data_IF_818481188948
#
_entry.id   IF_818481188948
#
_cell.length_a   1.000
_cell.length_b   1.000
_cell.length_c   1.000
_cell.angle_alpha   90.00
_cell.angle_beta   90.00
_cell.angle_gamma   90.00
#
_symmetry.space_group_name_H-M   'P 1'
#
loop_
_entity.id
_entity.type
_entity.pdbx_description
1 polymer ?
#
# COMPACT_ATOMS: atom_id res chain seq x y z
N UNK A 1 12.15 -23.67 -5.23
CA UNK A 1 12.19 -22.95 -6.20
C UNK A 1 13.00 -21.44 -6.37
N UNK A 2 13.40 -20.93 -6.30
CA UNK A 2 14.38 -19.88 -6.30
C UNK A 2 14.55 -18.43 -7.12
N UNK A 3 13.70 -17.10 -6.68
CA UNK A 3 13.54 -16.31 -7.83
C UNK A 3 14.06 -15.20 -6.90
N UNK A 4 15.08 -14.40 -7.99
CA UNK A 4 14.96 -12.41 -7.40
C UNK A 4 13.42 -12.08 -8.10
N UNK A 5 13.35 -11.32 -7.91
CA UNK A 5 12.49 -10.37 -8.31
C UNK A 5 12.44 -9.04 -7.94
N UNK A 6 13.04 -7.95 -9.00
CA UNK A 6 13.20 -6.57 -8.97
C UNK A 6 11.59 -6.30 -8.97
N UNK A 7 11.21 -5.54 -7.88
CA UNK A 7 10.41 -4.29 -7.83
C UNK A 7 9.73 -3.25 -8.69
N UNK A 8 11.19 -2.75 -8.46
CA UNK A 8 11.40 -0.92 -8.76
C UNK A 8 12.79 -0.99 -8.59
N UNK A 9 13.62 0.39 -8.73
CA UNK A 9 15.13 0.19 -8.44
C UNK A 9 15.64 0.38 -7.22
N UNK A 10 14.97 0.72 -6.19
CA UNK A 10 14.87 0.47 -4.90
C UNK A 10 14.99 -0.96 -3.94
N UNK A 11 14.24 -1.39 -4.61
CA UNK A 11 13.49 -2.61 -3.84
C UNK A 11 13.48 -3.93 -4.54
N UNK A 12 14.27 -5.25 -4.30
CA UNK A 12 14.47 -6.48 -4.76
C UNK A 12 14.68 -7.34 -3.86
N UNK A 13 13.40 -8.66 -4.03
CA UNK A 13 13.28 -9.37 -3.13
C UNK A 13 13.47 -11.23 -3.84
N UNK A 14 14.36 -11.59 -2.86
CA UNK A 14 14.46 -12.93 -2.48
C UNK A 14 13.20 -13.81 -2.18
N UNK A 15 13.08 -14.68 -3.80
CA UNK A 15 11.71 -15.79 -2.65
C UNK A 15 12.12 -17.07 -3.38
N UNK A 16 11.63 -18.15 -2.54
CA UNK A 16 12.16 -19.22 -2.52
C UNK A 16 10.13 -19.97 -2.26
N UNK A 17 10.21 -21.20 -2.93
CA UNK A 17 8.75 -21.44 -2.68
C UNK A 17 8.97 -23.03 -3.43
N UNK A 18 8.17 -24.16 -3.42
CA UNK A 18 8.28 -25.00 -3.69
C UNK A 18 7.69 -25.60 -4.77
N UNK A 19 6.93 -24.75 -5.42
CA UNK A 19 7.15 -24.49 -6.80
C UNK A 19 5.95 -23.39 -7.43
N UNK A 20 5.72 -23.41 -8.43
CA UNK A 20 4.70 -22.22 -9.08
C UNK A 20 3.37 -21.39 -8.26
N UNK A 21 2.88 -22.18 -7.65
CA UNK A 21 1.83 -21.87 -7.14
C UNK A 21 2.05 -20.78 -5.77
N UNK A 22 3.34 -21.56 -5.05
CA UNK A 22 3.94 -20.35 -3.88
C UNK A 22 4.45 -19.14 -4.38
N UNK A 23 5.42 -19.32 -4.83
CA UNK A 23 5.74 -18.02 -5.59
C UNK A 23 5.33 -17.12 -6.23
N UNK A 24 3.55 -17.58 -6.93
CA UNK A 24 2.73 -16.76 -7.07
C UNK A 24 1.85 -15.71 -5.99
N UNK A 25 1.79 -16.72 -4.91
CA UNK A 25 1.08 -15.92 -4.12
C UNK A 25 2.02 -15.12 -3.17
N UNK A 26 3.63 -15.38 -3.12
CA UNK A 26 4.18 -14.61 -2.58
C UNK A 26 4.40 -13.12 -3.91
N UNK A 27 4.58 -13.24 -4.67
CA UNK A 27 4.65 -12.13 -5.93
C UNK A 27 3.80 -11.28 -5.47
N UNK A 28 2.40 -12.18 -5.57
CA UNK A 28 1.03 -11.25 -6.06
C UNK A 28 1.04 -9.90 -4.63
N UNK A 29 1.18 -10.70 -3.12
CA UNK A 29 1.03 -9.94 -2.37
C UNK A 29 2.55 -8.48 -2.12
N UNK A 30 3.56 -9.02 -2.70
CA UNK A 30 4.78 -7.87 -2.63
C UNK A 30 4.37 -6.75 -3.42
N UNK A 31 3.58 -7.32 -5.29
CA UNK A 31 3.14 -6.14 -5.90
C UNK A 31 1.70 -5.62 -5.55
N UNK A 32 1.30 -6.25 -4.83
CA UNK A 32 0.08 -5.26 -4.32
C UNK A 32 0.62 -4.36 -3.18
N UNK A 33 1.67 -4.65 -2.35
CA UNK A 33 2.43 -3.37 -1.35
C UNK A 33 2.90 -2.92 -1.80
N UNK A 34 4.38 -3.54 -2.59
CA UNK A 34 5.68 -2.68 -3.04
C UNK A 34 5.34 -2.08 -4.55
N UNK A 35 4.58 -2.18 -5.71
CA UNK A 35 4.33 -2.09 -6.79
C UNK A 35 3.66 -0.54 -7.07
N UNK A 36 3.10 -0.12 -6.07
CA UNK A 36 2.72 1.30 -6.28
C UNK A 36 4.00 2.14 -6.68
N UNK A 37 3.80 2.74 -7.96
CA UNK A 37 4.87 3.88 -8.51
C UNK A 37 4.63 5.09 -8.47
N UNK A 38 3.72 5.20 -7.77
CA UNK A 38 3.04 6.83 -8.47
C UNK A 38 1.92 7.43 -7.61
N UNK A 39 1.87 8.69 -7.15
CA UNK A 39 0.35 9.02 -6.37
C UNK A 39 -0.46 9.03 -7.09
N UNK A 40 -1.86 8.19 -7.46
CA UNK A 40 -2.63 8.07 -7.92
C UNK A 40 -4.03 9.30 -8.04
N UNK A 41 -3.34 10.76 -6.89
CA UNK A 41 -3.95 11.69 -7.20
C UNK A 41 -3.07 12.50 -8.18
N UNK A 42 -2.27 12.64 -7.59
CA UNK A 42 -1.14 13.62 -9.16
C UNK A 42 0.14 13.50 -9.93
N UNK A 43 -0.05 11.88 -9.98
CA UNK A 43 0.99 10.98 -10.77
C UNK A 43 2.39 11.39 -10.65
N UNK A 44 2.62 12.32 -9.23
CA UNK A 44 4.09 12.27 -8.60
C UNK A 44 4.61 10.82 -8.16
N UNK A 45 6.16 10.33 -8.57
CA UNK A 45 6.87 9.22 -8.22
C UNK A 45 7.32 9.61 -6.95
N UNK A 46 6.86 10.60 -6.48
CA UNK A 46 7.70 11.54 -4.87
C UNK A 46 7.11 10.94 -3.81
N UNK A 47 6.78 9.24 -3.54
CA UNK A 47 5.97 8.62 -2.69
C UNK A 47 6.88 7.87 -1.86
N UNK A 48 6.41 7.75 -0.46
CA UNK A 48 7.09 7.06 0.64
C UNK A 48 6.23 6.51 1.48
N UNK A 49 6.80 5.29 1.88
CA UNK A 49 6.12 4.40 3.19
C UNK A 49 6.26 5.11 4.67
N UNK A 50 5.21 5.35 5.20
CA UNK A 50 4.71 6.25 6.41
C UNK A 50 3.89 5.04 6.97
N UNK A 51 4.86 4.72 8.57
CA UNK A 51 3.80 4.26 9.83
C UNK A 51 3.78 5.18 10.75
N UNK A 52 2.52 4.93 10.91
CA UNK A 52 1.98 6.44 12.29
C UNK A 52 1.63 5.12 13.33
N UNK A 53 1.89 5.91 14.62
CA UNK A 53 1.57 4.71 15.53
C UNK A 53 0.26 6.02 16.75
N UNK A 54 -0.99 5.34 16.73
CA UNK A 54 -2.04 6.06 17.09
C UNK A 54 -2.49 5.17 18.76
N UNK A 55 -2.61 5.18 19.89
CA UNK A 55 -2.71 4.70 21.03
C UNK A 55 -2.61 3.69 20.42
N UNK A 56 -1.53 2.90 20.87
CA UNK A 56 -0.51 2.01 20.18
C UNK A 56 -1.43 1.17 19.12
N UNK A 57 -1.93 1.88 18.44
CA UNK A 57 -2.52 1.30 16.71
C UNK A 57 -0.99 1.32 15.12
N UNK A 58 -0.60 0.67 14.57
CA UNK A 58 -0.06 0.64 13.31
C UNK A 58 -0.74 1.24 12.36
N UNK A 59 -0.68 2.36 11.72
CA UNK A 59 -1.16 2.72 10.77
C UNK A 59 -0.02 2.87 9.54
N UNK A 60 -0.58 1.91 8.61
CA UNK A 60 0.58 1.50 7.67
C UNK A 60 0.28 2.84 6.14
N UNK A 61 0.96 3.26 5.17
CA UNK A 61 0.56 4.58 4.64
C UNK A 61 1.55 4.76 3.21
N UNK A 62 1.47 4.81 2.15
CA UNK A 62 2.08 5.32 1.36
C UNK A 62 1.47 6.86 1.33
N UNK A 63 3.05 8.04 1.27
CA UNK A 63 2.38 9.48 0.91
C UNK A 63 3.48 9.89 0.39
N UNK A 64 2.48 10.67 -0.94
CA UNK A 64 2.73 12.05 -1.65
C UNK A 64 3.84 13.15 -1.04
N UNK A 65 4.74 13.14 -1.30
CA UNK A 65 5.38 13.75 -0.84
C UNK A 65 5.01 15.64 -1.68
N UNK A 66 4.91 15.56 -2.42
CA UNK A 66 4.35 16.54 -3.19
C UNK A 66 3.13 17.28 -2.97
N UNK A 67 2.12 16.75 -2.73
CA UNK A 67 0.77 16.82 -2.61
C UNK A 67 0.64 16.34 -1.27
N UNK A 68 1.16 15.51 -0.55
CA UNK A 68 0.22 15.16 0.96
C UNK A 68 -0.76 14.11 0.47
N UNK A 69 -0.95 13.40 -0.73
CA UNK A 69 -1.93 12.50 -0.74
C UNK A 69 -1.55 11.10 -0.01
N UNK A 70 -2.37 10.48 0.38
CA UNK A 70 -2.09 8.98 0.97
C UNK A 70 -2.79 7.75 0.59
N UNK A 71 -2.05 6.81 0.72
CA UNK A 71 -3.20 5.76 0.26
C UNK A 71 -2.68 4.45 1.38
N UNK A 72 -3.67 4.54 2.44
CA UNK A 72 -4.13 3.84 3.01
C UNK A 72 -3.49 2.02 3.27
N UNK A 73 -3.24 1.62 4.20
CA UNK A 73 -2.94 0.08 4.04
C UNK A 73 -3.62 -0.44 5.51
N UNK A 74 -4.79 -1.45 4.99
CA UNK A 74 -5.68 -2.38 6.22
C UNK A 74 -4.43 -3.62 6.36
N UNK A 75 -4.58 -3.88 7.55
CA UNK A 75 -3.95 -5.21 8.31
C UNK A 75 -4.94 -6.48 8.21
N UNK A 76 -4.59 -7.20 7.61
CA UNK A 76 -5.39 -8.55 7.57
C UNK A 76 -5.09 -9.24 9.28
N UNK A 77 -6.52 -9.60 9.38
CA UNK A 77 -6.55 -10.42 10.90
C UNK A 77 -5.58 -11.73 11.92
N UNK A 78 -5.06 -11.80 10.00
CA UNK A 78 -4.42 -13.63 10.23
C UNK A 78 -2.48 -12.99 9.17
N UNK A 79 -1.81 -13.61 9.15
CA UNK A 79 -0.74 -13.86 8.11
C UNK A 79 0.17 -12.63 8.30
N UNK A 80 -0.12 -11.50 8.96
CA UNK A 80 1.04 -10.18 9.47
C UNK A 80 1.16 -9.57 8.06
N UNK A 81 0.07 -9.77 7.18
CA UNK A 81 0.34 -9.09 5.44
C UNK A 81 -0.73 -7.94 5.89
N UNK A 82 -0.28 -7.13 4.64
CA UNK A 82 -1.07 -5.73 4.27
C UNK A 82 -2.23 -6.18 3.33
N UNK A 83 -3.02 -5.08 3.13
CA UNK A 83 -3.71 -4.82 1.29
C UNK A 83 -4.15 -3.13 1.79
N UNK A 84 -4.00 -2.66 0.53
CA UNK A 84 -4.42 -1.35 0.27
C UNK A 84 -5.62 -1.46 0.00
N UNK A 85 -6.33 0.20 1.12
CA UNK A 85 -7.57 0.50 1.01
C UNK A 85 -7.75 1.07 -0.42
N UNK A 86 -8.35 -0.19 -1.45
CA UNK A 86 -9.14 0.37 -2.63
C UNK A 86 -10.58 0.62 -2.61
N UNK A 87 -10.88 0.27 -1.93
CA UNK A 87 -12.73 -0.01 -1.85
C UNK A 87 -12.95 1.23 -0.71
N UNK A 88 -14.45 1.35 -0.41
CA UNK A 88 -15.06 2.37 0.91
C UNK A 88 -15.62 1.28 1.19
N UNK A 89 -16.34 1.69 2.75
CA UNK A 89 -16.92 0.83 3.61
C UNK A 89 -18.64 0.04 3.10
N UNK A 90 -18.65 0.80 2.03
CA UNK A 90 -20.00 0.22 1.24
C UNK A 90 -19.29 -0.70 0.15
N UNK A 91 -17.60 -1.11 -0.26
CA UNK A 91 -17.06 -1.95 -1.12
C UNK A 91 -17.74 -1.45 -2.41
N UNK A 92 -17.50 -0.09 -2.58
CA UNK A 92 -17.21 0.86 -3.84
C UNK A 92 -15.69 1.23 -3.86
N UNK A 93 -15.42 1.42 -5.32
CA UNK A 93 -13.74 1.26 -5.24
C UNK A 93 -13.81 3.04 -5.41
N UNK A 94 -13.22 3.42 -4.50
CA UNK A 94 -12.85 4.81 -4.25
C UNK A 94 -11.78 5.61 -5.74
N UNK A 95 -11.89 6.58 -5.88
CA UNK A 95 -11.55 7.43 -6.95
C UNK A 95 -10.00 7.49 -6.47
N UNK A 96 -9.36 7.67 -7.70
CA UNK A 96 -7.72 8.03 -7.76
C UNK A 96 -7.12 6.89 -7.01
N UNK A 97 -7.63 5.24 -7.40
CA UNK A 97 -7.24 4.10 -6.79
C UNK A 97 -7.15 4.17 -5.25
N UNK A 98 -8.01 5.01 -4.26
CA UNK A 98 -7.77 4.80 -2.94
C UNK A 98 -6.94 5.64 -2.63
N UNK A 99 -6.31 6.59 -3.54
CA UNK A 99 -5.74 7.98 -2.70
C UNK A 99 -6.33 8.99 -2.69
N UNK A 100 -6.30 9.78 -1.24
CA UNK A 100 -6.51 10.56 -0.95
C UNK A 100 -6.34 11.99 -0.07
N UNK A 101 -6.62 13.05 0.48
CA UNK A 101 -6.01 13.76 1.14
C UNK A 101 -6.66 13.81 2.23
N UNK A 102 -6.61 13.71 3.75
CA UNK A 102 -7.70 13.85 5.07
C UNK A 102 -7.85 15.80 4.64
N UNK A 103 -8.82 15.67 4.26
CA UNK A 103 -9.49 17.04 4.79
C UNK A 103 -10.34 17.10 6.03
N UNK A 104 -9.53 17.68 7.09
CA UNK A 104 -10.14 17.50 8.34
C UNK A 104 -11.80 18.54 7.94
N UNK A 105 -12.70 18.07 8.11
CA UNK A 105 -14.18 18.02 8.34
C UNK A 105 -13.83 19.16 9.20
N UNK A 106 -14.04 20.89 9.62
CA UNK A 106 -14.34 21.19 10.70
C UNK A 106 -15.89 21.19 10.94
N UNK A 107 -15.77 20.41 12.19
CA UNK A 107 -17.00 20.12 12.87
C UNK A 107 -17.42 21.66 13.26
N UNK A 108 -18.25 22.16 12.60
CA UNK A 108 -18.87 23.15 13.10
C UNK A 108 -19.38 23.02 14.33
N UNK A 109 -19.14 24.01 15.27
CA UNK A 109 -18.84 23.99 16.72
C UNK A 109 -20.68 25.00 16.44
#
# INVERSE_FOLDING_TARGET
MKILYKVNDKLTFELEGEGQKEIFKELSTIQEIFSEEQCGLCGSTNIRFVVRNVDGNDYYELRCLDCGAVLAFGQHKKGGTLFPKRKDDDGNYMPNKGWHKFVKEQKDK
#
